data_IF_441509497346
#
_entry.id   IF_441509497346
#
_cell.length_a   1.000
_cell.length_b   1.000
_cell.length_c   1.000
_cell.angle_alpha   90.00
_cell.angle_beta   90.00
_cell.angle_gamma   90.00
#
_symmetry.space_group_name_H-M   'P 1'
#
loop_
_entity.id
_entity.type
_entity.pdbx_description
1 polymer ?
#
# COMPACT_ATOMS: atom_id res chain seq x y z
N UNK A 1 -7.38 -24.15 5.84
CA UNK A 1 -6.21 -23.01 5.43
C UNK A 1 -6.87 -21.29 6.17
N UNK A 2 -6.37 -20.94 6.65
CA UNK A 2 -6.60 -19.17 6.74
C UNK A 2 -6.93 -18.64 5.70
N UNK A 3 -8.53 -17.98 5.15
CA UNK A 3 -8.69 -17.21 4.09
C UNK A 3 -8.06 -15.68 4.61
N UNK A 4 -8.13 -15.58 6.15
CA UNK A 4 -7.52 -13.97 6.00
C UNK A 4 -5.92 -14.24 6.79
N UNK A 5 -5.32 -12.91 6.73
CA UNK A 5 -4.30 -13.05 7.23
C UNK A 5 -3.44 -11.30 6.77
N UNK A 6 -2.65 -11.07 7.70
CA UNK A 6 -1.81 -10.21 7.74
C UNK A 6 -0.40 -10.29 7.48
N UNK A 7 -0.10 -9.94 6.49
CA UNK A 7 1.54 -9.65 5.91
C UNK A 7 2.49 -8.02 6.71
N UNK A 8 3.38 -8.24 6.68
CA UNK A 8 3.74 -6.22 7.35
C UNK A 8 5.35 -6.70 7.02
N UNK A 9 5.81 -5.95 6.88
CA UNK A 9 7.16 -5.41 6.21
C UNK A 9 8.06 -3.86 7.11
N UNK A 10 9.33 -3.69 6.99
CA UNK A 10 9.49 -2.38 7.91
C UNK A 10 10.54 -2.11 7.07
N UNK A 11 11.15 -1.19 6.13
CA UNK A 11 11.55 0.16 5.50
C UNK A 11 12.12 0.91 6.43
N UNK A 12 13.61 1.38 6.05
CA UNK A 12 13.73 2.68 6.54
C UNK A 12 14.15 3.85 5.49
N UNK A 13 13.57 4.97 5.91
CA UNK A 13 12.86 5.96 4.54
C UNK A 13 14.34 6.68 4.92
N UNK A 14 14.69 7.43 3.91
CA UNK A 14 15.43 9.00 3.96
C UNK A 14 14.70 10.04 4.51
N UNK A 15 13.68 10.31 4.25
CA UNK A 15 12.68 11.10 4.35
C UNK A 15 11.88 11.02 5.75
N UNK A 16 11.32 12.40 6.30
CA UNK A 16 10.57 12.44 6.97
C UNK A 16 9.04 11.83 7.30
N UNK A 17 8.69 11.05 8.34
CA UNK A 17 7.46 10.59 8.50
C UNK A 17 5.75 11.74 7.94
N UNK A 18 6.75 13.21 8.32
CA UNK A 18 5.72 14.38 8.01
C UNK A 18 5.60 14.37 6.40
N UNK A 19 6.82 14.30 5.98
CA UNK A 19 6.97 14.89 4.44
C UNK A 19 6.31 14.02 3.59
N UNK A 20 6.55 12.47 3.73
CA UNK A 20 5.32 11.47 3.39
C UNK A 20 4.14 11.57 3.71
N UNK A 21 3.54 11.95 4.47
CA UNK A 21 2.69 12.45 4.95
C UNK A 21 1.72 13.06 4.71
N UNK A 22 2.65 14.41 4.31
CA UNK A 22 2.14 15.38 3.67
C UNK A 22 2.17 15.17 2.29
N UNK A 23 2.99 14.75 1.55
CA UNK A 23 2.82 13.73 0.56
C UNK A 23 0.95 12.74 -0.37
N UNK A 24 1.47 11.95 0.88
CA UNK A 24 0.06 11.42 0.52
C UNK A 24 -1.51 12.18 0.88
N UNK A 25 -1.66 13.24 1.28
CA UNK A 25 -2.33 13.96 2.11
C UNK A 25 -2.45 15.58 0.56
N UNK A 26 -1.94 16.11 0.65
CA UNK A 26 -1.40 16.92 -0.71
C UNK A 26 -1.52 16.67 -2.40
N UNK A 27 -1.35 15.03 -2.34
CA UNK A 27 -1.27 13.87 -3.51
C UNK A 27 -2.16 13.09 -3.51
N UNK A 28 -2.87 12.67 -2.23
CA UNK A 28 -4.48 11.70 -2.64
C UNK A 28 -5.18 12.09 -3.98
N UNK A 29 -5.27 13.64 -3.93
CA UNK A 29 -5.57 13.96 -5.46
C UNK A 29 -5.34 13.92 -6.75
N UNK A 30 -3.65 13.50 -6.68
CA UNK A 30 -2.86 13.40 -7.35
C UNK A 30 -1.75 12.19 -8.13
N UNK A 31 -2.57 11.26 -7.12
CA UNK A 31 -1.73 9.82 -7.17
C UNK A 31 -2.10 9.76 -8.16
N UNK A 32 -1.91 10.06 -9.54
CA UNK A 32 -0.99 9.58 -10.93
C UNK A 32 0.20 10.33 -11.24
N UNK A 33 0.72 10.96 -10.22
CA UNK A 33 1.65 11.96 -10.54
C UNK A 33 3.29 12.08 -9.83
N UNK A 34 3.01 11.66 -8.36
CA UNK A 34 4.62 11.42 -8.24
C UNK A 34 5.26 9.75 -8.22
N UNK A 35 4.54 9.17 -9.09
CA UNK A 35 4.75 7.71 -9.43
C UNK A 35 4.85 8.27 -11.06
N UNK A 36 5.08 8.84 -11.55
CA UNK A 36 5.21 9.43 -12.95
C UNK A 36 5.87 8.56 -14.10
N UNK A 37 6.46 7.50 -13.67
CA UNK A 37 7.13 6.58 -14.51
C UNK A 37 6.14 5.21 -14.00
N UNK A 38 5.26 5.16 -13.28
CA UNK A 38 4.89 3.99 -12.67
C UNK A 38 3.32 3.93 -12.13
N UNK A 39 2.64 5.08 -12.28
CA UNK A 39 1.29 4.90 -12.08
C UNK A 39 0.41 6.48 -12.90
N UNK A 40 -0.28 6.02 -13.49
CA UNK A 40 -1.71 6.05 -14.39
C UNK A 40 -2.66 5.13 -13.98
N UNK A 41 -2.65 4.43 -13.07
CA UNK A 41 -3.11 3.03 -12.85
C UNK A 41 -1.76 2.40 -12.70
N UNK A 42 -2.19 1.88 -10.70
CA UNK A 42 -1.45 0.99 -9.85
C UNK A 42 -0.52 0.32 -10.77
N UNK A 43 0.28 0.05 -11.37
CA UNK A 43 0.70 -1.39 -12.49
C UNK A 43 1.19 -2.15 -11.60
N UNK A 44 0.26 -3.34 -10.93
CA UNK A 44 0.20 -4.49 -10.11
C UNK A 44 0.71 -5.58 -10.92
N UNK A 45 2.23 -5.59 -11.12
CA UNK A 45 2.97 -6.49 -11.97
C UNK A 45 2.90 -7.98 -10.90
N UNK A 46 1.54 -8.81 -11.17
CA UNK A 46 1.15 -10.06 -10.99
C UNK A 46 1.36 -10.31 -12.64
N UNK A 47 2.25 -10.21 -13.63
CA UNK A 47 2.40 -10.98 -15.32
C UNK A 47 2.26 -9.62 -16.20
N UNK A 48 2.38 -8.46 -15.75
CA UNK A 48 2.96 -7.80 -17.29
C UNK A 48 1.50 -6.98 -17.94
N UNK A 49 0.27 -7.08 -16.72
CA UNK A 49 -1.04 -6.19 -17.27
C UNK A 49 -1.48 -5.11 -16.99
N UNK A 50 -1.75 -3.78 -16.92
CA UNK A 50 -1.95 -3.06 -15.99
C UNK A 50 -3.27 -3.04 -14.66
N UNK A 51 -3.62 -3.01 -14.12
CA UNK A 51 -4.35 -3.42 -13.07
C UNK A 51 -5.37 -1.80 -12.55
N UNK A 52 -6.18 -2.47 -11.96
CA UNK A 52 -6.81 -1.15 -11.89
C UNK A 52 -7.44 -1.48 -10.28
N UNK A 53 -6.79 -0.55 -9.23
CA UNK A 53 -7.10 -0.37 -7.77
C UNK A 53 -8.15 0.76 -7.04
N UNK A 54 -9.33 0.91 -6.77
CA UNK A 54 -9.90 2.07 -6.68
C UNK A 54 -10.17 2.01 -4.99
N UNK A 55 -9.30 2.34 -4.04
CA UNK A 55 -9.44 2.76 -2.35
C UNK A 55 -10.00 4.16 -1.84
N UNK A 56 -10.67 3.90 -0.92
CA UNK A 56 -10.78 4.65 0.42
C UNK A 56 -9.54 4.98 1.33
N UNK A 57 -8.98 6.18 0.90
CA UNK A 57 -7.87 6.62 1.61
C UNK A 57 -8.54 7.05 3.20
N UNK A 58 -7.70 7.09 4.25
CA UNK A 58 -7.87 7.31 5.67
C UNK A 58 -6.43 7.61 6.54
N UNK A 59 -6.72 8.56 7.22
CA UNK A 59 -5.25 9.36 7.97
C UNK A 59 -5.65 9.09 9.34
N UNK A 60 -4.53 8.49 10.28
CA UNK A 60 -4.50 8.61 11.69
C UNK A 60 -3.45 9.29 11.81
N UNK A 61 -3.45 10.85 12.50
CA UNK A 61 -3.00 11.32 12.53
C UNK A 61 -2.05 11.28 13.98
N UNK A 62 -2.31 10.94 14.90
CA UNK A 62 -2.48 10.76 16.21
C UNK A 62 -1.12 9.32 15.79
N UNK A 63 -1.27 8.19 15.04
CA UNK A 63 -0.14 7.28 15.47
C UNK A 63 0.27 7.68 14.05
N UNK A 64 -0.36 8.53 12.55
CA UNK A 64 0.67 8.58 11.55
C UNK A 64 0.74 7.42 10.67
N UNK A 65 -0.66 6.97 10.82
CA UNK A 65 -1.30 5.81 10.08
C UNK A 65 -1.84 6.24 8.64
N UNK A 66 -1.42 5.54 7.33
CA UNK A 66 -1.94 5.88 6.40
C UNK A 66 -2.78 4.37 5.67
N UNK A 67 -4.01 4.65 5.53
CA UNK A 67 -4.63 3.63 5.60
C UNK A 67 -5.47 3.43 4.36
N UNK A 68 -5.34 2.22 3.46
CA UNK A 68 -6.12 1.93 1.99
C UNK A 68 -7.21 1.24 2.13
N UNK A 69 -8.32 1.39 2.06
CA UNK A 69 -8.98 0.60 1.69
C UNK A 69 -9.46 0.00 0.63
N UNK A 70 -9.50 -0.99 -0.26
CA UNK A 70 -9.84 -1.39 -1.45
C UNK A 70 -11.62 -1.57 -1.54
N UNK A 71 -11.52 -0.82 -2.39
CA UNK A 71 -13.42 -0.80 -2.43
C UNK A 71 -13.49 -1.59 -4.11
N UNK A 72 -12.72 -1.31 -4.97
CA UNK A 72 -12.88 -2.34 -6.25
C UNK A 72 -12.00 -2.34 -7.36
N UNK A 73 -11.57 -3.17 -7.99
CA UNK A 73 -10.12 -3.45 -9.05
C UNK A 73 -9.81 -4.47 -9.04
N UNK A 74 -8.93 -4.86 -9.82
CA UNK A 74 -8.32 -6.08 -10.51
C UNK A 74 -8.09 -6.55 -8.65
N UNK A 75 -7.34 -6.68 -7.58
CA UNK A 75 -7.11 -6.62 -6.75
C UNK A 75 -8.30 -7.37 -5.69
N UNK A 76 -9.43 -6.59 -6.07
CA UNK A 76 -10.37 -7.10 -5.35
C UNK A 76 -11.17 -8.56 -6.31
N UNK A 77 -10.86 -8.73 -6.70
CA UNK A 77 -11.01 -10.05 -7.66
C UNK A 77 -10.33 -11.16 -7.61
N UNK A 78 -9.00 -11.06 -6.52
CA UNK A 78 -8.28 -11.99 -5.78
C UNK A 78 -8.70 -12.48 -4.42
N UNK A 79 -8.60 -10.84 -4.62
CA UNK A 79 -8.97 -10.59 -2.26
C UNK A 79 -10.48 -10.21 -2.11
N UNK A 80 -11.19 -10.67 -1.10
CA UNK A 80 -12.61 -10.49 -0.62
C UNK A 80 -11.80 -9.05 0.31
N UNK A 81 -11.12 -8.98 0.80
CA UNK A 81 -10.80 -7.95 1.68
C UNK A 81 -9.31 -7.41 1.27
N UNK A 82 -8.83 -6.42 1.22
CA UNK A 82 -7.17 -5.69 0.75
C UNK A 82 -7.27 -4.13 1.66
N UNK A 83 -6.29 -3.97 2.55
CA UNK A 83 -6.32 -3.36 3.31
C UNK A 83 -4.78 -2.77 3.16
N UNK A 84 -3.83 -2.43 2.55
CA UNK A 84 -2.69 -1.88 2.81
C UNK A 84 -2.53 -0.52 3.85
N UNK A 85 -1.90 -0.48 4.68
CA UNK A 85 -1.38 -0.03 5.76
C UNK A 85 -0.06 0.87 5.97
N UNK A 86 0.17 1.83 5.74
CA UNK A 86 1.57 2.55 6.26
C UNK A 86 1.54 3.33 7.52
N UNK A 87 2.48 2.71 8.86
CA UNK A 87 2.79 3.36 9.69
C UNK A 87 4.31 3.92 9.77
N UNK A 88 4.16 5.48 9.78
CA UNK A 88 5.37 6.02 9.59
C UNK A 88 6.14 6.34 11.03
N UNK A 89 7.17 6.15 11.73
CA UNK A 89 7.90 6.29 12.63
C UNK A 89 9.43 7.07 12.75
N UNK A 90 8.72 8.04 13.07
CA UNK A 90 9.64 9.14 13.02
C UNK A 90 11.35 8.36 13.28
N UNK A 91 12.01 8.57 12.71
CA UNK A 91 13.73 7.97 13.13
C UNK A 91 15.14 8.94 12.48
N UNK A 92 15.31 9.66 13.49
CA UNK A 92 16.80 10.58 13.31
C UNK A 92 15.80 11.92 12.38
N UNK A 93 16.64 11.78 11.06
CA UNK A 93 16.52 13.09 10.22
C UNK A 93 15.10 12.13 9.29
N UNK A 94 15.06 10.54 9.18
CA UNK A 94 14.04 9.81 8.50
C UNK A 94 13.36 9.19 9.16
N UNK A 95 12.79 8.50 8.46
CA UNK A 95 11.37 7.12 9.59
C UNK A 95 11.45 6.12 8.67
N UNK A 96 11.00 5.17 9.86
CA UNK A 96 10.92 3.69 9.82
C UNK A 96 9.39 3.80 9.51
N UNK A 97 8.96 2.85 8.19
CA UNK A 97 7.59 3.13 7.48
C UNK A 97 7.81 1.55 7.79
N UNK A 98 6.55 1.21 8.56
CA UNK A 98 6.02 -0.66 8.53
C UNK A 98 4.84 -0.42 8.02
N UNK A 99 5.00 -1.72 6.59
CA UNK A 99 4.10 -1.81 5.68
C UNK A 99 3.36 -2.93 6.07
N UNK A 100 2.21 -2.85 6.27
CA UNK A 100 1.00 -4.09 6.68
C UNK A 100 0.28 -4.44 5.38
N UNK A 101 -0.09 -5.33 4.83
CA UNK A 101 -1.58 -5.39 4.15
C UNK A 101 -2.05 -6.64 4.63
N UNK A 102 -3.63 -6.15 5.44
CA UNK A 102 -4.54 -6.97 5.98
C UNK A 102 -5.17 -7.62 4.56
N UNK A 103 -5.72 -9.01 4.65
CA UNK A 103 -6.35 -9.41 3.33
C UNK A 103 -6.87 -10.66 3.77
N UNK A 104 -8.39 -10.76 2.75
CA UNK A 104 -8.94 -11.74 3.04
C UNK A 104 -8.84 -12.42 1.79
N UNK A 105 -8.46 -13.88 1.25
CA UNK A 105 -8.67 -14.19 -0.18
C UNK A 105 -10.29 -14.96 0.06
N UNK A 106 -10.54 -14.77 -1.39
CA UNK A 106 -11.55 -14.95 -1.95
C UNK A 106 -11.77 -16.59 -2.01
N UNK A 107 -10.22 -16.99 -2.32
CA UNK A 107 -10.26 -19.10 -2.19
C UNK A 107 -9.26 -19.69 -1.83
N UNK A 108 -9.16 -20.52 -1.26
CA UNK A 108 -8.00 -21.02 -0.19
C UNK A 108 -6.60 -21.01 -0.77
N UNK A 109 -6.62 -21.42 -2.53
CA UNK A 109 -5.72 -21.26 -3.31
C UNK A 109 -5.03 -19.95 -3.98
N UNK A 110 -5.66 -19.11 -3.56
CA UNK A 110 -5.13 -17.88 -3.94
C UNK A 110 -3.84 -17.23 -3.07
N UNK A 111 -3.11 -17.34 -3.39
CA UNK A 111 -1.90 -16.78 -2.69
C UNK A 111 -1.78 -15.41 -1.41
N UNK A 112 -0.56 -15.64 -0.81
CA UNK A 112 -0.28 -14.61 -0.35
C UNK A 112 0.20 -13.24 -0.63
N UNK A 113 -0.53 -11.75 -0.68
CA UNK A 113 -0.04 -11.12 -1.20
C UNK A 113 1.27 -10.03 -1.49
N UNK A 114 2.16 -11.17 -1.00
CA UNK A 114 3.95 -10.62 -0.30
C UNK A 114 4.19 -10.08 -2.12
N UNK A 115 3.37 -10.38 -2.91
CA UNK A 115 4.14 -9.76 -3.99
C UNK A 115 4.12 -8.04 -4.42
N UNK A 116 2.91 -7.47 -3.58
CA UNK A 116 2.30 -6.55 -3.51
C UNK A 116 3.45 -5.72 -2.59
N UNK A 117 3.46 -6.09 -1.51
CA UNK A 117 4.54 -5.51 -0.35
C UNK A 117 5.95 -5.60 -0.88
N UNK A 118 6.21 -6.56 -1.81
CA UNK A 118 7.75 -6.34 -2.47
C UNK A 118 7.55 -5.09 -3.63
N UNK A 119 6.37 -5.01 -4.17
CA UNK A 119 6.25 -3.31 -5.17
C UNK A 119 6.12 -1.94 -4.44
N UNK A 120 5.86 -2.23 -3.17
CA UNK A 120 5.57 -1.12 -2.19
C UNK A 120 6.59 -0.73 -1.94
N UNK A 121 7.91 -1.63 -1.28
CA UNK A 121 9.01 -1.25 -0.85
C UNK A 121 10.28 -0.69 -2.15
N UNK A 122 10.16 -1.72 -3.37
CA UNK A 122 11.05 -1.41 -4.46
C UNK A 122 10.85 -0.17 -4.87
N UNK A 123 9.94 1.19 -4.54
CA UNK A 123 10.42 2.37 -5.25
C UNK A 123 11.27 3.78 -4.45
N UNK A 124 12.33 3.27 -4.75
CA UNK A 124 13.78 4.07 -4.13
C UNK A 124 14.34 4.52 -5.51
#
# INVERSE_FOLDING_TARGET
>A
MALHGKIATTVELKSSAEKIYRVWRSESFHIPKHASKHIQGVDVHAGGKPGVFKEEVSFDDENKIIALNGLEGDVMKIYKVYKPNWKLTPKGSGCLAELTIEYEKLHPDVPIPEIYIDFMVKSD
#
